data_IF_015835632032
#
_entry.id   IF_015835632032
#
_cell.length_a   1.000
_cell.length_b   1.000
_cell.length_c   1.000
_cell.angle_alpha   90.00
_cell.angle_beta   90.00
_cell.angle_gamma   90.00
#
_symmetry.space_group_name_H-M   'P 1'
#
loop_
_entity.id
_entity.type
_entity.pdbx_description
1 polymer ?
#
# COMPACT_ATOMS: atom_id res chain seq x y z
N UNK A 1 19.32 2.18 -20.06
CA UNK A 1 20.31 3.25 -20.21
C UNK A 1 19.37 4.50 -19.42
N UNK A 2 20.15 5.14 -18.65
CA UNK A 2 19.17 6.24 -18.22
C UNK A 2 19.04 7.65 -19.11
N UNK A 3 17.83 7.08 -19.59
CA UNK A 3 16.98 8.85 -20.15
C UNK A 3 17.23 10.22 -19.55
N UNK A 4 17.49 9.76 -18.33
CA UNK A 4 17.43 11.47 -17.63
C UNK A 4 18.43 12.62 -17.95
N UNK A 5 18.07 13.91 -18.75
CA UNK A 5 19.11 14.92 -19.02
C UNK A 5 20.25 15.50 -18.16
N UNK A 6 20.05 14.74 -16.65
CA UNK A 6 21.24 15.28 -16.05
C UNK A 6 22.37 13.86 -15.10
N UNK A 7 22.25 13.44 -16.21
CA UNK A 7 23.12 12.05 -16.28
C UNK A 7 23.44 11.76 -17.87
N UNK A 8 24.72 11.41 -17.99
CA UNK A 8 26.18 11.49 -19.35
C UNK A 8 24.96 10.13 -19.64
N UNK A 9 24.50 10.32 -21.15
CA UNK A 9 24.18 9.52 -21.62
C UNK A 9 25.28 7.86 -21.58
N UNK A 10 24.79 6.81 -21.62
CA UNK A 10 26.12 5.57 -20.96
C UNK A 10 26.73 5.14 -22.22
N UNK A 11 26.23 5.57 -23.64
CA UNK A 11 27.26 5.25 -24.50
C UNK A 11 28.69 6.60 -25.10
N UNK A 12 28.72 7.79 -23.98
CA UNK A 12 29.67 8.20 -24.21
C UNK A 12 30.70 7.71 -23.06
N UNK A 13 30.30 7.02 -22.19
CA UNK A 13 30.94 6.61 -21.03
C UNK A 13 31.64 5.14 -21.33
N UNK A 14 31.48 4.30 -22.80
CA UNK A 14 31.98 3.87 -23.25
C UNK A 14 33.46 4.28 -23.68
N UNK A 15 34.32 2.95 -23.17
CA UNK A 15 36.16 3.21 -23.96
C UNK A 15 36.31 2.60 -25.48
N UNK A 16 36.85 3.30 -25.72
CA UNK A 16 36.83 2.87 -27.50
C UNK A 16 35.82 2.92 -28.50
N UNK A 17 34.77 4.40 -28.10
CA UNK A 17 34.25 4.04 -29.34
C UNK A 17 33.77 5.46 -29.25
N UNK A 18 33.49 5.53 -30.58
CA UNK A 18 33.35 7.43 -31.00
C UNK A 18 32.62 8.61 -30.28
N UNK A 19 31.76 7.83 -30.15
CA UNK A 19 30.42 8.72 -28.79
C UNK A 19 31.61 9.33 -27.70
N UNK A 20 32.32 8.44 -26.89
CA UNK A 20 32.93 9.07 -25.68
C UNK A 20 33.73 10.24 -25.79
N UNK A 21 34.47 10.82 -26.63
CA UNK A 21 34.88 12.35 -27.08
C UNK A 21 33.82 13.13 -26.69
N UNK A 22 32.33 12.96 -26.76
CA UNK A 22 30.98 13.82 -26.45
C UNK A 22 31.47 14.10 -24.88
N UNK A 23 31.95 13.13 -23.99
CA UNK A 23 31.45 12.91 -22.74
C UNK A 23 31.61 14.47 -21.75
N UNK A 24 32.97 14.72 -22.51
CA UNK A 24 33.67 15.96 -21.75
C UNK A 24 32.44 17.56 -22.31
N UNK A 25 31.86 17.27 -23.70
CA UNK A 25 31.29 18.30 -24.06
C UNK A 25 29.65 18.24 -23.00
N UNK A 26 29.45 17.69 -23.34
CA UNK A 26 27.62 16.69 -22.59
C UNK A 26 27.92 17.31 -20.84
N UNK A 27 29.30 17.18 -20.24
CA UNK A 27 29.33 17.22 -19.27
C UNK A 27 29.48 18.95 -19.13
N UNK A 28 30.42 19.83 -19.89
CA UNK A 28 30.44 21.09 -19.97
C UNK A 28 28.85 22.20 -20.22
N UNK A 29 27.44 21.30 -20.40
CA UNK A 29 26.91 21.80 -20.79
C UNK A 29 26.29 21.79 -22.15
N UNK A 30 27.00 21.02 -23.31
CA UNK A 30 26.57 20.94 -24.58
C UNK A 30 25.34 19.83 -24.71
N UNK A 31 24.04 20.47 -25.52
CA UNK A 31 22.89 20.04 -25.18
C UNK A 31 22.47 18.43 -26.31
N UNK A 32 21.97 17.65 -25.48
CA UNK A 32 21.88 16.39 -26.23
C UNK A 32 20.66 16.20 -26.20
N UNK A 33 20.09 15.06 -27.13
CA UNK A 33 19.19 14.37 -27.16
C UNK A 33 19.03 13.03 -27.45
N UNK A 34 18.23 11.85 -27.16
CA UNK A 34 18.09 10.51 -27.83
C UNK A 34 17.01 10.57 -28.73
N UNK A 35 16.94 9.78 -29.69
CA UNK A 35 16.01 9.24 -30.40
C UNK A 35 16.15 8.23 -30.89
N UNK A 36 14.69 7.55 -31.44
CA UNK A 36 14.43 6.45 -32.55
C UNK A 36 15.26 6.65 -33.86
N UNK A 37 15.53 5.65 -34.27
CA UNK A 37 15.92 5.79 -36.03
C UNK A 37 14.70 5.26 -37.09
N UNK A 38 13.94 6.37 -37.32
CA UNK A 38 12.85 5.80 -38.25
C UNK A 38 13.26 5.40 -39.68
N UNK A 39 12.21 4.32 -40.17
CA UNK A 39 12.32 3.74 -41.70
C UNK A 39 13.40 2.56 -41.63
N UNK A 40 14.04 1.93 -40.45
CA UNK A 40 14.89 0.67 -40.74
C UNK A 40 14.84 -0.41 -41.81
N UNK A 41 13.75 -0.28 -41.70
CA UNK A 41 12.90 -1.80 -42.52
C UNK A 41 12.70 -1.46 -44.46
N UNK A 42 13.12 0.03 -44.30
CA UNK A 42 13.42 0.37 -46.04
C UNK A 42 14.80 0.72 -46.67
N UNK A 43 15.32 0.59 -45.86
CA UNK A 43 17.03 0.40 -46.23
C UNK A 43 17.64 -0.61 -45.68
N UNK A 44 18.69 -0.05 -46.06
CA UNK A 44 20.21 -1.57 -45.62
C UNK A 44 20.07 -1.76 -44.17
N UNK A 45 19.31 -1.61 -43.31
CA UNK A 45 19.54 -2.03 -41.75
C UNK A 45 19.16 -3.11 -41.96
N UNK A 46 20.22 -4.14 -41.50
CA UNK A 46 19.83 -5.62 -41.23
C UNK A 46 19.87 -6.34 -42.09
N UNK A 47 20.49 -5.80 -43.36
CA UNK A 47 20.67 -6.41 -44.34
C UNK A 47 21.91 -7.31 -44.48
N UNK A 48 22.23 -8.35 -45.59
CA UNK A 48 23.72 -8.66 -45.32
C UNK A 48 24.70 -7.76 -45.57
N UNK A 49 25.55 -7.47 -45.11
CA UNK A 49 26.65 -6.65 -45.68
C UNK A 49 27.92 -7.19 -46.50
N UNK A 50 29.18 -6.61 -46.57
CA UNK A 50 29.98 -6.78 -48.08
C UNK A 50 30.89 -7.89 -46.82
N UNK A 51 30.87 -7.77 -45.47
CA UNK A 51 31.60 -8.54 -44.93
C UNK A 51 31.12 -9.98 -44.18
N UNK A 52 29.37 -10.12 -44.46
CA UNK A 52 28.50 -11.34 -44.56
C UNK A 52 27.86 -11.05 -43.20
N UNK A 53 28.57 -10.01 -42.36
CA UNK A 53 27.43 -9.76 -41.59
C UNK A 53 26.35 -8.69 -41.48
N UNK A 54 25.19 -8.96 -40.55
CA UNK A 54 24.36 -7.76 -40.96
C UNK A 54 24.79 -6.43 -40.78
N UNK A 55 24.06 -5.14 -41.63
CA UNK A 55 24.33 -4.11 -41.57
C UNK A 55 23.79 -3.79 -39.74
N UNK A 56 24.79 -3.65 -39.06
CA UNK A 56 23.95 -3.35 -38.11
C UNK A 56 25.47 -2.67 -36.56
N UNK A 57 25.30 -1.58 -36.89
CA UNK A 57 26.09 -0.66 -36.49
C UNK A 57 26.37 -0.68 -35.13
N UNK A 58 27.60 -0.55 -33.87
CA UNK A 58 27.53 -0.94 -32.81
C UNK A 58 27.02 0.41 -31.94
N UNK A 59 26.91 0.02 -30.82
CA UNK A 59 26.42 1.10 -29.79
C UNK A 59 27.73 1.91 -29.51
N UNK A 60 27.86 3.60 -29.75
CA UNK A 60 28.85 4.46 -29.63
C UNK A 60 29.24 4.90 -31.38
N UNK A 61 28.81 4.06 -32.55
CA UNK A 61 29.41 4.11 -33.46
C UNK A 61 29.45 5.46 -34.10
N UNK A 62 29.90 6.27 -34.74
CA UNK A 62 29.74 7.49 -35.25
C UNK A 62 28.14 7.57 -36.51
N UNK A 63 27.64 8.66 -36.23
CA UNK A 63 26.48 8.60 -37.49
C UNK A 63 26.51 9.67 -38.69
N UNK A 64 25.91 9.91 -39.55
CA UNK A 64 26.20 11.18 -40.62
C UNK A 64 24.85 11.61 -40.75
N UNK A 65 24.47 12.64 -40.67
CA UNK A 65 23.17 13.16 -40.69
C UNK A 65 22.86 13.83 -41.96
N UNK A 66 22.36 13.82 -43.02
CA UNK A 66 22.33 14.58 -44.33
C UNK A 66 21.07 15.46 -44.34
N UNK A 67 20.80 16.58 -44.41
CA UNK A 67 19.33 16.95 -44.72
C UNK A 67 19.47 17.04 -46.64
N UNK A 68 17.97 16.48 -46.25
CA UNK A 68 17.15 15.54 -47.88
C UNK A 68 15.46 16.47 -48.14
N UNK A 69 16.13 18.31 -48.33
CA UNK A 69 15.29 19.05 -48.35
C UNK A 69 14.08 19.31 -49.18
N UNK A 70 14.46 18.56 -50.67
CA UNK A 70 13.49 17.78 -51.51
C UNK A 70 13.04 16.63 -51.46
N UNK A 71 13.04 15.84 -50.03
CA UNK A 71 11.95 14.67 -50.33
C UNK A 71 10.62 15.21 -50.25
N UNK A 72 10.14 14.64 -51.05
CA UNK A 72 8.32 14.53 -51.50
C UNK A 72 7.26 14.49 -49.94
N UNK A 73 7.93 13.75 -49.14
CA UNK A 73 6.79 13.13 -48.20
C UNK A 73 7.48 14.35 -46.30
N UNK A 74 8.32 14.79 -46.76
CA UNK A 74 8.64 15.64 -45.75
C UNK A 74 9.86 16.30 -45.75
N UNK A 75 9.68 18.15 -46.02
CA UNK A 75 10.90 18.98 -46.40
C UNK A 75 12.01 18.85 -45.14
N UNK A 76 11.08 18.84 -44.28
CA UNK A 76 12.36 18.96 -42.80
C UNK A 76 13.07 17.37 -43.01
N UNK A 77 13.26 16.59 -43.69
CA UNK A 77 13.97 15.10 -43.89
C UNK A 77 15.18 15.28 -43.27
N UNK A 78 15.49 14.61 -42.51
CA UNK A 78 17.42 14.00 -42.30
C UNK A 78 17.49 12.83 -42.53
N UNK A 79 18.14 12.48 -43.12
CA UNK A 79 18.70 10.82 -43.44
C UNK A 79 19.56 10.76 -42.16
N UNK A 80 20.03 9.32 -41.70
CA UNK A 80 20.84 8.86 -40.89
C UNK A 80 21.51 7.79 -41.82
N UNK A 81 23.12 7.98 -41.79
CA UNK A 81 24.35 7.36 -42.67
C UNK A 81 25.11 6.53 -41.43
N UNK A 82 25.32 5.77 -42.15
CA UNK A 82 26.76 4.72 -41.52
C UNK A 82 27.38 4.81 -42.37
N UNK A 83 29.12 4.75 -41.42
CA UNK A 83 30.23 5.15 -42.53
C UNK A 83 30.32 5.86 -43.55
N UNK A 84 29.40 6.80 -43.94
CA UNK A 84 29.14 7.65 -45.21
C UNK A 84 28.90 6.94 -46.21
N UNK A 85 28.30 5.61 -46.16
CA UNK A 85 28.05 4.88 -47.46
C UNK A 85 26.54 4.18 -47.38
N UNK A 86 26.47 4.09 -46.42
CA UNK A 86 25.11 2.92 -45.77
C UNK A 86 23.80 3.99 -44.86
N UNK A 87 22.72 3.61 -46.14
CA UNK A 87 21.83 4.56 -45.47
C UNK A 87 20.97 3.58 -44.37
N UNK A 88 20.97 4.22 -43.11
CA UNK A 88 20.35 3.17 -42.12
C UNK A 88 18.79 3.94 -42.23
N UNK A 89 18.46 4.69 -42.32
CA UNK A 89 16.96 5.33 -41.88
C UNK A 89 17.06 6.48 -42.35
N UNK A 90 16.17 7.82 -40.96
CA UNK A 90 15.82 8.91 -41.13
C UNK A 90 15.53 9.23 -39.47
N UNK A 91 15.84 10.66 -39.17
CA UNK A 91 15.62 10.72 -38.08
C UNK A 91 13.33 11.28 -38.11
N UNK A 92 13.09 11.12 -37.18
CA UNK A 92 12.02 11.00 -36.38
C UNK A 92 11.26 12.04 -37.29
N UNK A 93 10.14 12.32 -37.88
CA UNK A 93 9.82 13.73 -38.04
C UNK A 93 9.42 14.86 -37.28
N UNK A 94 9.13 14.30 -35.94
CA UNK A 94 9.23 15.23 -34.79
C UNK A 94 10.30 15.70 -34.59
N UNK A 95 11.52 14.97 -34.65
CA UNK A 95 12.96 15.99 -34.68
C UNK A 95 13.32 16.30 -35.18
N UNK A 96 13.24 15.28 -36.97
CA UNK A 96 13.52 16.09 -37.81
C UNK A 96 13.48 17.75 -38.13
N UNK A 97 11.87 18.03 -37.85
CA UNK A 97 11.20 19.34 -37.65
C UNK A 97 11.86 20.29 -37.06
N UNK A 98 12.47 19.93 -35.85
CA UNK A 98 13.23 20.62 -34.99
C UNK A 98 14.54 21.02 -35.17
N UNK A 99 15.41 20.34 -35.41
CA UNK A 99 16.77 20.18 -35.48
C UNK A 99 17.36 20.86 -37.39
N UNK A 100 15.89 20.36 -38.29
CA UNK A 100 16.52 20.79 -39.57
C UNK A 100 16.57 22.16 -40.20
N UNK A 101 15.85 22.85 -39.19
CA UNK A 101 15.81 24.52 -39.35
C UNK A 101 17.58 24.84 -38.71
N UNK A 102 17.76 24.41 -38.11
CA UNK A 102 19.58 24.78 -37.38
C UNK A 102 20.50 23.94 -37.85
N UNK A 103 20.18 22.88 -38.55
CA UNK A 103 21.11 22.33 -39.76
C UNK A 103 21.02 23.02 -41.04
N UNK A 104 20.31 23.43 -41.80
CA UNK A 104 20.23 24.48 -42.55
C UNK A 104 20.67 25.57 -42.54
N UNK A 105 20.54 26.15 -41.26
CA UNK A 105 21.36 27.17 -40.39
C UNK A 105 23.20 27.69 -40.21
N UNK A 106 23.66 25.88 -40.38
CA UNK A 106 25.13 25.66 -40.02
C UNK A 106 24.84 25.23 -38.67
N UNK A 107 24.14 25.24 -38.01
CA UNK A 107 24.15 24.78 -36.27
C UNK A 107 24.88 23.21 -36.44
N UNK A 108 26.30 23.56 -35.30
CA UNK A 108 26.59 21.88 -35.58
C UNK A 108 25.68 20.80 -35.01
N UNK A 109 25.51 19.85 -35.68
CA UNK A 109 24.75 18.40 -35.02
C UNK A 109 25.71 17.18 -35.23
N UNK A 110 26.11 16.73 -34.17
CA UNK A 110 27.00 15.35 -34.29
C UNK A 110 25.89 13.81 -33.46
N UNK A 111 26.06 13.37 -34.57
CA UNK A 111 25.44 11.61 -34.07
C UNK A 111 25.85 10.51 -33.83
N UNK A 112 25.42 9.23 -33.01
CA UNK A 112 26.22 8.63 -32.70
C UNK A 112 24.99 7.48 -32.17
N UNK A 113 25.09 5.66 -32.64
CA UNK A 113 24.54 4.97 -31.93
C UNK A 113 24.59 4.55 -30.32
N UNK A 114 22.88 4.48 -30.00
CA UNK A 114 22.83 4.75 -28.60
C UNK A 114 22.54 2.67 -28.55
N UNK A 115 21.69 2.75 -28.89
CA UNK A 115 21.31 1.15 -28.82
C UNK A 115 20.97 0.57 -30.33
N UNK A 116 21.76 -0.11 -31.28
CA UNK A 116 21.08 -0.56 -32.55
C UNK A 116 20.35 -1.51 -32.24
N UNK A 117 19.72 -2.00 -31.41
CA UNK A 117 17.94 -2.67 -31.52
C UNK A 117 17.92 -4.00 -31.96
N UNK A 118 17.19 -4.30 -32.42
CA UNK A 118 17.14 -6.03 -32.82
C UNK A 118 17.31 -6.07 -34.32
N UNK A 119 17.10 -4.92 -34.83
CA UNK A 119 17.04 -4.83 -36.48
C UNK A 119 15.19 -4.80 -37.05
N UNK A 120 14.42 -4.87 -36.24
CA UNK A 120 13.12 -4.65 -36.02
C UNK A 120 12.46 -3.00 -36.16
N UNK A 121 12.09 -2.23 -37.16
CA UNK A 121 11.16 -0.84 -37.07
C UNK A 121 11.42 -0.29 -35.79
N UNK A 122 12.17 1.04 -35.51
CA UNK A 122 11.88 1.92 -34.38
C UNK A 122 13.04 1.35 -33.09
N UNK A 123 13.54 0.08 -33.56
CA UNK A 123 14.67 -0.46 -32.44
C UNK A 123 16.07 -0.12 -32.39
N UNK A 124 16.09 0.55 -33.29
CA UNK A 124 17.63 1.33 -33.21
C UNK A 124 17.31 2.81 -32.83
N UNK A 125 18.03 3.32 -31.83
CA UNK A 125 18.16 4.57 -31.24
C UNK A 125 19.57 5.21 -31.42
N UNK A 126 19.60 6.93 -31.54
CA UNK A 126 20.63 7.24 -32.12
C UNK A 126 20.85 8.65 -30.96
N UNK A 127 21.86 9.09 -30.48
CA UNK A 127 22.81 10.06 -29.20
C UNK A 127 22.66 11.50 -30.13
N UNK A 128 21.88 12.39 -30.71
CA UNK A 128 22.25 13.63 -31.08
C UNK A 128 23.12 14.72 -30.15
N UNK A 129 24.06 15.25 -30.65
CA UNK A 129 24.63 16.35 -29.65
C UNK A 129 25.40 17.49 -30.35
N UNK A 130 25.00 18.57 -29.96
CA UNK A 130 24.61 19.77 -30.79
C UNK A 130 23.98 20.98 -30.31
N UNK A 131 24.16 22.08 -30.70
CA UNK A 131 23.29 22.97 -30.34
C UNK A 131 22.21 22.55 -30.89
N UNK A 132 22.11 22.44 -32.41
CA UNK A 132 21.10 22.05 -32.54
C UNK A 132 19.82 21.60 -32.10
N UNK A 133 19.92 20.19 -31.36
CA UNK A 133 19.23 19.91 -30.20
C UNK A 133 19.01 20.67 -29.07
N UNK A 134 18.95 21.84 -29.12
CA UNK A 134 18.83 22.97 -27.85
C UNK A 134 17.36 22.80 -27.66
N UNK A 135 16.21 23.01 -28.51
CA UNK A 135 15.18 22.98 -28.26
C UNK A 135 14.72 21.71 -27.22
N UNK A 136 14.87 20.44 -27.73
CA UNK A 136 14.69 19.20 -27.83
C UNK A 136 15.27 18.96 -26.15
N UNK A 137 16.80 19.06 -26.04
CA UNK A 137 17.08 18.99 -24.82
C UNK A 137 16.50 19.99 -23.51
N UNK A 138 16.14 21.05 -23.79
CA UNK A 138 15.06 22.13 -23.22
C UNK A 138 13.93 21.16 -23.04
N UNK A 139 13.14 20.57 -23.68
CA UNK A 139 11.59 19.95 -23.55
C UNK A 139 12.34 18.73 -22.89
N UNK A 140 13.35 18.23 -22.63
CA UNK A 140 13.66 16.96 -21.86
C UNK A 140 13.88 17.50 -20.38
N UNK A 141 14.33 18.30 -20.23
CA UNK A 141 14.88 18.98 -19.01
C UNK A 141 13.17 19.24 -18.20
N UNK A 142 12.72 20.24 -18.87
CA UNK A 142 11.41 19.98 -18.67
C UNK A 142 10.15 18.98 -17.78
N UNK A 143 10.60 17.64 -19.48
CA UNK A 143 9.61 16.65 -18.91
C UNK A 143 10.54 16.45 -17.31
N UNK A 144 11.47 15.67 -16.97
CA UNK A 144 11.85 15.30 -16.14
C UNK A 144 11.71 15.76 -15.38
N UNK A 145 11.76 17.36 -14.98
CA UNK A 145 11.55 18.52 -13.87
C UNK A 145 10.59 18.15 -13.36
N UNK A 146 9.44 17.86 -14.73
CA UNK A 146 8.07 18.07 -13.98
C UNK A 146 7.97 16.58 -13.14
N UNK A 147 8.45 15.02 -13.88
CA UNK A 147 8.00 14.14 -13.47
C UNK A 147 8.55 14.41 -11.98
N UNK A 148 10.21 14.73 -11.46
CA UNK A 148 10.76 14.83 -10.17
C UNK A 148 9.65 15.58 -9.54
N UNK A 149 8.74 16.82 -9.98
CA UNK A 149 8.06 17.37 -8.83
C UNK A 149 7.01 16.46 -8.81
N UNK A 150 6.39 15.80 -9.24
CA UNK A 150 5.06 15.21 -9.45
C UNK A 150 5.56 13.72 -8.62
N UNK A 151 6.05 13.51 -8.53
CA UNK A 151 7.08 12.66 -7.41
C UNK A 151 7.27 12.71 -6.07
N UNK A 152 8.10 14.14 -6.25
CA UNK A 152 7.98 14.56 -4.50
C UNK A 152 6.18 15.01 -4.57
N UNK A 153 5.75 15.55 -4.93
CA UNK A 153 4.26 15.75 -4.40
C UNK A 153 3.53 14.56 -4.33
N UNK A 154 3.43 13.67 -5.15
CA UNK A 154 3.13 12.42 -4.32
C UNK A 154 3.41 11.96 -3.40
N UNK A 155 4.64 12.28 -2.90
CA UNK A 155 5.37 11.44 -1.58
C UNK A 155 5.17 12.27 -0.73
N UNK A 156 4.62 13.57 -0.87
CA UNK A 156 4.79 14.47 0.54
C UNK A 156 2.69 14.07 0.72
N UNK A 157 2.40 13.87 -0.20
CA UNK A 157 0.72 13.58 -0.09
C UNK A 157 0.33 12.32 1.06
N UNK A 158 0.99 11.33 0.39
CA UNK A 158 1.34 9.74 1.05
C UNK A 158 1.59 10.11 2.59
N UNK A 159 2.96 11.16 2.49
CA UNK A 159 3.45 11.62 4.07
C UNK A 159 2.05 12.04 4.83
N UNK A 160 1.61 12.68 4.29
CA UNK A 160 0.58 13.50 5.22
C UNK A 160 -0.69 12.50 5.39
N UNK A 161 -1.29 11.87 4.47
CA UNK A 161 -2.07 10.51 5.14
C UNK A 161 -1.80 9.47 5.21
N UNK A 162 -0.60 9.46 5.93
CA UNK A 162 -0.04 8.14 6.81
C UNK A 162 -0.15 9.12 8.43
N UNK A 163 0.05 10.47 8.25
CA UNK A 163 0.25 11.52 9.48
C UNK A 163 -1.34 11.21 10.27
N UNK A 164 -2.02 11.64 8.99
CA UNK A 164 -4.38 11.39 9.33
C UNK A 164 -4.41 10.24 9.68
N UNK A 165 -3.37 9.14 9.55
CA UNK A 165 -4.09 7.58 9.50
C UNK A 165 -3.40 7.66 10.85
N UNK A 166 -2.47 7.50 11.09
CA UNK A 166 -1.76 7.43 12.78
C UNK A 166 -2.40 8.52 13.56
N UNK A 167 -2.84 9.80 13.29
CA UNK A 167 -3.64 10.97 14.43
C UNK A 167 -4.86 9.80 14.75
N UNK A 168 -6.01 9.15 13.48
CA UNK A 168 -7.38 8.78 13.79
C UNK A 168 -6.59 7.40 14.61
N UNK A 169 -5.95 6.24 14.35
CA UNK A 169 -5.96 5.63 15.37
C UNK A 169 -5.31 5.60 16.57
N UNK A 170 -4.51 7.30 17.28
CA UNK A 170 -4.73 7.49 18.21
C UNK A 170 -5.76 7.89 18.84
N UNK A 171 -6.75 8.52 18.26
CA UNK A 171 -7.71 9.14 18.82
C UNK A 171 -8.55 7.73 19.60
N UNK A 172 -8.95 7.16 18.11
CA UNK A 172 -9.68 5.70 18.67
C UNK A 172 -8.89 5.19 19.65
N UNK A 173 -7.64 4.86 20.07
CA UNK A 173 -7.09 4.08 21.15
C UNK A 173 -7.28 4.83 22.75
N UNK A 174 -7.32 6.07 22.57
CA UNK A 174 -7.56 6.89 23.68
C UNK A 174 -8.99 7.00 24.05
N UNK A 175 -10.11 6.79 23.06
CA UNK A 175 -11.35 7.04 23.42
C UNK A 175 -11.63 5.63 24.10
N UNK A 176 -10.69 4.64 23.27
CA UNK A 176 -11.19 3.21 24.24
C UNK A 176 -10.51 3.18 25.61
N UNK A 177 -9.55 3.72 25.83
CA UNK A 177 -8.98 3.81 27.07
C UNK A 177 -9.63 4.89 28.43
N UNK A 178 -10.45 5.50 27.48
CA UNK A 178 -11.47 6.89 28.47
C UNK A 178 -12.45 5.86 28.83
N UNK A 179 -13.20 4.65 27.87
CA UNK A 179 -14.35 3.78 28.16
C UNK A 179 -14.18 2.95 29.11
N UNK A 180 -12.79 2.49 28.88
CA UNK A 180 -12.59 1.45 30.00
C UNK A 180 -12.00 2.41 31.80
N UNK A 181 -11.56 3.00 31.72
CA UNK A 181 -11.56 4.41 32.63
C UNK A 181 -12.49 4.82 33.38
N UNK A 182 -13.90 5.02 32.89
CA UNK A 182 -14.87 5.27 33.25
C UNK A 182 -15.52 4.43 33.67
N UNK A 183 -15.61 2.79 32.99
CA UNK A 183 -16.37 1.45 33.70
C UNK A 183 -15.67 1.46 34.76
N UNK A 184 -14.43 1.03 34.96
CA UNK A 184 -13.20 1.05 36.09
C UNK A 184 -13.63 1.57 37.20
N UNK A 185 -13.85 3.06 36.94
CA UNK A 185 -14.52 4.64 38.22
C UNK A 185 -15.80 3.97 38.37
N UNK A 186 -17.01 3.38 37.54
CA UNK A 186 -18.32 3.13 38.01
C UNK A 186 -18.14 1.87 38.71
N UNK A 187 -17.41 0.78 38.05
CA UNK A 187 -17.62 -0.21 39.41
C UNK A 187 -16.83 -0.14 40.44
N UNK A 188 -15.77 0.57 40.98
CA UNK A 188 -14.93 0.96 41.81
C UNK A 188 -16.33 1.32 42.86
N UNK A 189 -16.85 2.79 42.27
CA UNK A 189 -17.60 3.46 42.56
C UNK A 189 -19.00 2.43 43.42
N UNK A 190 -19.69 1.84 42.46
CA UNK A 190 -20.97 0.76 42.80
C UNK A 190 -20.33 -0.50 43.70
N UNK A 191 -18.71 -0.87 43.85
CA UNK A 191 -18.12 -1.70 44.94
C UNK A 191 -18.55 -1.02 46.18
N UNK A 192 -17.54 0.26 46.05
CA UNK A 192 -17.46 0.86 47.74
C UNK A 192 -18.95 1.20 48.26
N UNK A 193 -19.92 1.25 47.43
CA UNK A 193 -21.08 1.68 47.86
C UNK A 193 -22.01 0.68 48.69
N UNK A 194 -22.19 -0.47 47.93
CA UNK A 194 -22.39 -1.83 48.02
C UNK A 194 -21.70 -2.46 49.20
N UNK A 195 -20.40 -2.40 49.72
CA UNK A 195 -19.75 -2.75 50.79
C UNK A 195 -20.33 -2.36 51.92
N UNK A 196 -20.80 -0.27 51.83
CA UNK A 196 -21.56 0.10 52.84
C UNK A 196 -22.91 0.01 53.32
N UNK A 197 -23.34 -0.93 52.32
CA UNK A 197 -25.09 -1.22 52.16
C UNK A 197 -25.30 -1.77 53.32
N UNK A 198 -26.37 -1.72 54.20
CA UNK A 198 -26.38 -2.85 55.11
C UNK A 198 -27.15 -4.38 53.88
N UNK A 199 -26.40 -5.42 54.28
CA UNK A 199 -27.35 -6.37 53.60
C UNK A 199 -28.76 -6.12 53.70
N UNK A 200 -29.41 -6.57 52.53
CA UNK A 200 -30.99 -6.31 52.33
C UNK A 200 -32.04 -7.01 53.36
N UNK A 201 -32.25 -6.91 54.20
CA UNK A 201 -32.93 -7.68 54.93
C UNK A 201 -33.97 -8.65 54.34
N UNK A 202 -33.38 -9.96 54.41
CA UNK A 202 -34.54 -10.98 53.30
C UNK A 202 -35.97 -11.11 54.07
N UNK A 203 -36.40 -10.85 52.78
CA UNK A 203 -38.09 -10.84 53.18
C UNK A 203 -38.44 -12.31 52.96
N UNK A 204 -38.55 -13.21 54.29
CA UNK A 204 -39.02 -14.15 54.83
C UNK A 204 -39.94 -14.68 54.52
N UNK A 205 -40.75 -13.93 53.87
CA UNK A 205 -41.67 -14.42 52.71
C UNK A 205 -41.67 -14.38 51.90
N UNK A 206 -40.64 -13.98 50.89
CA UNK A 206 -40.13 -14.38 49.76
C UNK A 206 -39.51 -15.84 49.61
N UNK A 207 -38.68 -16.27 51.20
CA UNK A 207 -38.50 -17.61 51.00
C UNK A 207 -39.65 -18.95 50.69
N UNK A 208 -39.58 -19.77 49.83
CA UNK A 208 -40.55 -21.05 49.68
C UNK A 208 -40.77 -21.57 51.02
N UNK A 209 -41.88 -21.75 51.51
CA UNK A 209 -42.42 -22.23 53.04
C UNK A 209 -42.13 -23.77 53.20
N UNK A 210 -41.85 -23.93 54.33
CA UNK A 210 -40.90 -25.25 54.34
C UNK A 210 -42.30 -26.14 54.21
N UNK A 211 -42.07 -27.94 53.74
CA UNK A 211 -42.94 -28.48 53.29
C UNK A 211 -43.41 -28.46 52.14
N UNK A 212 -42.90 -27.78 51.51
CA UNK A 212 -43.26 -27.44 49.74
C UNK A 212 -42.62 -27.98 48.57
N UNK A 213 -42.45 -28.34 47.97
CA UNK A 213 -42.24 -29.39 47.00
C UNK A 213 -42.03 -27.79 45.74
N UNK A 214 -40.76 -27.76 45.58
CA UNK A 214 -40.08 -26.41 44.45
C UNK A 214 -39.50 -26.64 43.50
N UNK A 215 -39.25 -26.03 42.94
CA UNK A 215 -38.38 -25.84 41.55
C UNK A 215 -37.11 -25.50 41.84
N UNK A 216 -35.93 -25.95 41.88
CA UNK A 216 -34.48 -25.06 42.03
C UNK A 216 -34.23 -23.92 41.48
N UNK A 217 -35.15 -23.49 40.62
CA UNK A 217 -34.85 -21.90 39.58
C UNK A 217 -35.73 -21.17 40.51
N UNK A 218 -36.90 -21.29 41.10
CA UNK A 218 -38.35 -20.68 42.46
C UNK A 218 -36.97 -20.24 43.59
N UNK A 219 -36.14 -21.45 44.07
CA UNK A 219 -34.90 -20.73 44.74
C UNK A 219 -33.71 -20.20 44.46
N UNK A 220 -33.41 -20.24 43.15
CA UNK A 220 -32.68 -19.45 42.53
C UNK A 220 -32.63 -18.00 42.53
N UNK A 221 -33.92 -17.91 41.58
CA UNK A 221 -34.28 -16.58 41.93
C UNK A 221 -34.72 -15.94 43.13
N UNK A 222 -35.29 -16.60 44.03
CA UNK A 222 -35.90 -16.00 45.55
C UNK A 222 -34.68 -15.46 46.32
N UNK A 223 -33.23 -16.28 45.93
CA UNK A 223 -32.26 -15.82 46.98
C UNK A 223 -31.36 -15.07 45.66
N UNK A 224 -31.88 -14.84 44.77
CA UNK A 224 -30.79 -14.27 44.02
C UNK A 224 -29.37 -14.65 43.64
N UNK A 225 -29.22 -16.13 42.97
CA UNK A 225 -28.09 -17.08 42.96
C UNK A 225 -28.60 -18.00 41.65
N UNK A 226 -27.08 -18.68 40.92
CA UNK A 226 -26.95 -19.59 39.95
C UNK A 226 -28.24 -20.74 40.47
N UNK A 227 -28.80 -21.47 39.71
CA UNK A 227 -29.33 -22.97 39.57
C UNK A 227 -28.59 -23.99 40.54
N UNK A 228 -27.07 -23.92 39.73
CA UNK A 228 -26.01 -24.43 40.35
C UNK A 228 -25.99 -24.25 41.44
N UNK A 229 -26.08 -22.94 42.51
CA UNK A 229 -25.73 -22.41 43.71
C UNK A 229 -26.81 -23.02 44.62
N UNK A 230 -27.89 -22.68 44.40
CA UNK A 230 -29.29 -23.46 44.58
C UNK A 230 -29.09 -24.51 44.82
N UNK A 231 -28.90 -25.85 43.99
CA UNK A 231 -28.58 -27.21 43.98
C UNK A 231 -27.85 -27.16 45.81
N UNK A 232 -26.44 -26.90 44.87
CA UNK A 232 -25.61 -26.79 46.22
C UNK A 232 -25.80 -26.46 47.28
N UNK A 233 -26.98 -25.49 47.81
CA UNK A 233 -27.02 -25.22 48.92
C UNK A 233 -28.00 -25.84 49.16
N UNK A 234 -28.90 -26.52 48.66
CA UNK A 234 -30.05 -27.40 48.94
C UNK A 234 -29.28 -28.81 49.52
N UNK A 235 -27.86 -29.26 48.64
CA UNK A 235 -27.63 -30.40 49.20
C UNK A 235 -26.41 -30.36 50.31
N UNK A 236 -26.34 -28.63 50.94
CA UNK A 236 -25.60 -28.70 52.10
C UNK A 236 -26.70 -28.49 53.28
N UNK A 237 -27.82 -28.45 53.11
CA UNK A 237 -28.66 -28.39 54.13
C UNK A 237 -29.50 -29.76 54.28
N UNK A 238 -28.75 -30.69 53.74
CA UNK A 238 -29.32 -32.20 53.52
C UNK A 238 -30.80 -32.48 52.27
N UNK A 239 -30.96 -31.76 51.69
CA UNK A 239 -32.37 -31.68 50.88
C UNK A 239 -32.33 -32.62 49.79
N UNK A 240 -33.16 -33.21 49.41
CA UNK A 240 -32.81 -34.17 48.11
C UNK A 240 -33.28 -33.41 47.34
N UNK A 241 -32.46 -33.19 46.10
CA UNK A 241 -33.12 -33.00 44.40
C UNK A 241 -33.20 -33.97 43.95
N UNK A 242 -34.30 -33.79 43.21
CA UNK A 242 -35.01 -34.91 42.54
C UNK A 242 -35.09 -33.88 41.28
N UNK A 243 -34.29 -34.85 40.42
CA UNK A 243 -34.32 -34.65 38.86
C UNK A 243 -35.10 -35.50 38.29
N UNK A 244 -36.13 -34.69 37.39
CA UNK A 244 -37.16 -35.31 36.13
C UNK A 244 -36.65 -35.53 35.12
N UNK A 245 -36.81 -36.22 34.03
CA UNK A 245 -35.45 -36.59 32.75
C UNK A 245 -36.62 -36.83 31.84
N UNK A 246 -36.72 -36.35 30.45
CA UNK A 246 -37.69 -36.45 29.09
C UNK A 246 -36.60 -37.26 28.47
N UNK A 247 -36.02 -37.96 28.44
CA UNK A 247 -35.02 -38.86 27.41
C UNK A 247 -33.73 -38.47 28.25
N UNK A 248 -32.43 -37.66 27.17
CA UNK A 248 -31.55 -37.09 27.86
C UNK A 248 -31.38 -35.83 28.53
N UNK A 249 -32.58 -35.39 28.39
CA UNK A 249 -32.82 -33.44 29.02
C UNK A 249 -33.41 -34.01 30.55
N UNK A 250 -32.90 -32.99 31.54
CA UNK A 250 -33.18 -32.71 32.53
C UNK A 250 -34.75 -32.09 32.51
N UNK A 251 -35.94 -32.28 32.47
CA UNK A 251 -36.65 -31.20 32.59
C UNK A 251 -37.36 -30.56 33.63
N UNK A 252 -37.00 -31.22 34.95
CA UNK A 252 -37.10 -30.24 36.11
C UNK A 252 -36.43 -30.98 37.05
N UNK A 253 -35.82 -29.76 38.44
CA UNK A 253 -34.96 -29.93 39.27
C UNK A 253 -35.84 -29.87 40.73
N UNK A 254 -36.47 -30.19 41.58
CA UNK A 254 -37.16 -29.69 42.16
C UNK A 254 -36.72 -30.34 43.58
N UNK A 255 -36.76 -29.57 44.97
CA UNK A 255 -36.73 -29.82 45.86
C UNK A 255 -37.52 -30.06 46.89
N UNK A 256 -37.75 -30.66 48.21
CA UNK A 256 -38.71 -30.14 49.07
C UNK A 256 -38.25 -29.24 50.38
N UNK A 257 -38.55 -28.45 50.73
CA UNK A 257 -38.26 -27.30 51.77
C UNK A 257 -38.65 -27.60 52.67
N UNK A 258 -37.12 -27.78 53.79
CA UNK A 258 -37.05 -28.27 54.86
C UNK A 258 -36.90 -27.00 55.69
N UNK A 259 -36.48 -27.00 57.10
CA UNK A 259 -36.44 -25.84 57.76
C UNK A 259 -34.57 -25.11 57.69
N UNK A 260 -33.91 -26.61 57.92
CA UNK A 260 -32.62 -26.03 57.68
C UNK A 260 -32.34 -26.04 55.83
N UNK A 261 -33.30 -26.09 55.18
CA UNK A 261 -32.91 -25.39 54.03
C UNK A 261 -33.29 -24.04 53.39
N UNK A 262 -34.27 -23.62 54.43
CA UNK A 262 -34.81 -21.82 54.87
C UNK A 262 -33.31 -21.60 55.54
N UNK A 263 -32.89 -22.21 56.48
CA UNK A 263 -31.94 -21.89 57.08
C UNK A 263 -30.54 -21.28 56.23
N UNK A 264 -30.40 -22.13 55.77
CA UNK A 264 -29.34 -22.17 54.66
C UNK A 264 -29.32 -21.05 53.51
N UNK A 265 -30.29 -21.20 53.05
CA UNK A 265 -31.16 -20.03 52.08
C UNK A 265 -30.96 -19.02 52.70
N UNK A 266 -31.20 -18.62 54.16
CA UNK A 266 -31.46 -17.01 54.95
C UNK A 266 -30.14 -16.77 54.86
N UNK A 267 -28.91 -17.62 55.24
CA UNK A 267 -27.81 -17.27 55.63
C UNK A 267 -27.06 -17.25 54.25
N UNK A 268 -27.01 -17.54 53.05
CA UNK A 268 -26.73 -17.31 51.52
C UNK A 268 -27.21 -16.16 51.31
N UNK A 269 -28.26 -15.65 51.78
CA UNK A 269 -29.02 -14.33 50.79
C UNK A 269 -28.52 -12.72 52.18
N UNK A 270 -27.82 -13.03 53.34
CA UNK A 270 -27.61 -12.01 54.17
C UNK A 270 -26.14 -11.66 53.51
N UNK A 271 -25.78 -12.78 52.95
CA UNK A 271 -24.19 -12.37 52.86
C UNK A 271 -23.97 -10.98 51.78
N UNK A 272 -22.82 -10.22 51.61
CA UNK A 272 -22.91 -9.65 50.81
C UNK A 272 -22.55 -9.82 49.44
N UNK A 273 -23.27 -9.34 48.18
CA UNK A 273 -23.41 -9.69 46.90
C UNK A 273 -22.14 -9.45 46.20
N UNK A 274 -21.53 -10.05 45.40
CA UNK A 274 -20.57 -10.32 44.37
C UNK A 274 -20.10 -8.65 43.54
N UNK A 275 -18.91 -8.45 43.84
CA UNK A 275 -18.28 -7.27 43.27
C UNK A 275 -18.93 -7.14 41.69
N UNK A 276 -19.28 -5.90 41.38
CA UNK A 276 -18.87 -5.48 39.87
C UNK A 276 -17.86 -5.51 39.46
N UNK A 277 -17.26 -6.03 37.92
CA UNK A 277 -15.80 -6.63 37.40
C UNK A 277 -16.39 -5.31 36.27
N UNK A 278 -15.58 -4.60 35.65
CA UNK A 278 -15.43 -3.81 34.69
C UNK A 278 -15.86 -4.28 33.29
N UNK A 279 -15.99 -5.63 32.93
CA UNK A 279 -16.11 -6.60 31.70
C UNK A 279 -17.61 -6.58 31.72
N UNK A 280 -18.25 -6.64 33.15
CA UNK A 280 -19.83 -5.97 33.22
C UNK A 280 -20.42 -4.89 32.81
N UNK A 281 -19.63 -4.22 32.41
CA UNK A 281 -19.78 -2.52 32.14
C UNK A 281 -19.30 -2.18 31.28
N UNK A 282 -18.85 -2.71 30.24
CA UNK A 282 -18.06 -2.23 28.56
C UNK A 282 -18.65 -2.62 27.55
#
# INVERSE_FOLDING_TARGET
MSDFPFELPGVVLLEGVDAAIEADRIHAGEPWAGCEIAGLQFYDYSTEGLDGDPVRPRAGDRLVLVRAPDNEHDGNAVEVWWRNDIRLGHLPRGVAREVAPHMDAGAPLRAYVIDPGTGEAWTARALLVGPAVGDLHGKLIAHATAQALDEWRWGERLAEMRREGDSRIRAERFEKRLKLARAARLAQAVNAFSAHLPPEPIDEARLPPAGKCVELFDIAHAVGCSRSTARRLAERAGARVQVSMRGWHATSSTVVVTDELRTVLAEWASRPRRRVTVTELV
#
